data_IF_841847663158
#
_entry.id   IF_841847663158
#
_cell.length_a   1.000
_cell.length_b   1.000
_cell.length_c   1.000
_cell.angle_alpha   90.00
_cell.angle_beta   90.00
_cell.angle_gamma   90.00
#
_symmetry.space_group_name_H-M   'P 1'
#
loop_
_entity.id
_entity.type
_entity.pdbx_description
1 polymer ?
#
# COMPACT_ATOMS: atom_id res chain seq x y z
N UNK A 1 77.25 24.91 34.94
CA UNK A 1 76.30 25.47 34.87
C UNK A 1 74.94 24.31 35.04
N UNK A 2 74.15 24.88 36.24
CA UNK A 2 73.27 23.69 36.65
C UNK A 2 71.83 23.69 35.85
N UNK A 3 71.32 22.96 35.46
CA UNK A 3 69.52 22.73 35.04
C UNK A 3 68.84 21.61 35.93
N UNK A 4 68.09 22.05 36.31
CA UNK A 4 67.22 20.93 37.02
C UNK A 4 66.16 21.04 35.87
N UNK A 5 65.66 19.49 35.83
CA UNK A 5 64.59 19.40 35.10
C UNK A 5 63.55 19.13 36.14
N UNK A 6 62.37 19.79 36.27
CA UNK A 6 61.58 19.47 36.59
C UNK A 6 60.43 18.13 36.20
N UNK A 7 60.13 17.38 37.13
CA UNK A 7 58.93 16.05 36.86
C UNK A 7 57.84 16.81 37.39
N UNK A 8 56.85 16.89 36.03
CA UNK A 8 55.66 17.52 36.48
C UNK A 8 54.67 15.94 36.87
N UNK A 9 54.30 15.83 37.79
CA UNK A 9 52.78 14.94 38.20
C UNK A 9 51.69 15.05 38.05
N UNK A 10 51.30 14.28 36.89
CA UNK A 10 49.86 14.84 36.93
C UNK A 10 48.93 13.50 37.39
N UNK A 11 48.28 14.66 38.46
CA UNK A 11 47.64 13.49 39.39
C UNK A 11 45.87 13.70 38.53
N UNK A 12 45.75 12.77 37.20
CA UNK A 12 44.48 12.20 36.55
C UNK A 12 43.21 11.84 38.57
N UNK A 13 42.43 13.04 37.99
CA UNK A 13 41.55 12.49 39.04
C UNK A 13 40.39 11.99 38.27
N UNK A 14 40.16 10.73 38.55
CA UNK A 14 38.85 9.83 38.17
C UNK A 14 37.90 10.26 38.56
N UNK A 15 36.92 11.55 37.74
CA UNK A 15 35.80 11.70 38.36
C UNK A 15 34.58 10.58 37.75
N UNK A 16 34.11 9.19 38.42
CA UNK A 16 33.15 8.58 38.36
C UNK A 16 31.88 9.08 38.05
N UNK A 17 31.68 9.12 36.49
CA UNK A 17 30.02 9.40 36.40
C UNK A 17 29.05 8.24 36.95
N UNK A 18 27.78 8.65 37.51
CA UNK A 18 27.29 7.62 37.57
C UNK A 18 26.71 7.01 36.72
N UNK A 19 26.82 5.66 36.41
CA UNK A 19 26.61 4.94 35.70
C UNK A 19 24.67 5.09 35.74
N UNK A 20 24.29 5.68 34.92
CA UNK A 20 22.40 5.77 34.88
C UNK A 20 22.55 4.45 34.00
N UNK A 21 22.10 2.98 34.68
CA UNK A 21 21.70 1.69 35.05
C UNK A 21 21.00 2.42 34.09
N UNK A 22 20.02 2.16 32.85
CA UNK A 22 18.97 1.80 32.18
C UNK A 22 18.31 0.46 32.73
N UNK A 23 17.19 0.96 33.56
CA UNK A 23 16.62 -0.69 33.88
C UNK A 23 16.22 -1.11 32.67
N UNK A 24 16.51 -2.54 32.97
CA UNK A 24 16.61 -3.82 31.85
C UNK A 24 14.80 -3.51 31.52
N UNK A 25 14.85 -3.28 29.73
CA UNK A 25 13.59 -3.27 29.37
C UNK A 25 12.77 -4.33 29.56
N UNK A 26 11.60 -4.95 30.27
CA UNK A 26 10.82 -6.09 30.86
C UNK A 26 10.79 -6.57 29.40
N UNK A 27 11.30 -7.23 28.61
CA UNK A 27 11.50 -8.35 27.95
C UNK A 27 9.99 -8.79 27.87
N UNK A 28 9.89 -9.52 28.68
CA UNK A 28 8.26 -10.02 28.60
C UNK A 28 7.11 -9.03 28.36
N UNK A 29 7.18 -7.68 28.83
CA UNK A 29 6.25 -6.79 28.32
C UNK A 29 6.30 -6.46 26.71
N UNK A 30 7.61 -6.08 26.71
CA UNK A 30 7.70 -5.68 25.01
C UNK A 30 7.64 -6.88 24.28
N UNK A 31 7.71 -8.64 24.63
CA UNK A 31 7.37 -9.60 23.87
C UNK A 31 5.36 -9.66 23.76
N UNK A 32 4.89 -9.36 25.21
CA UNK A 32 3.00 -9.05 24.87
C UNK A 32 2.75 -7.82 24.18
N UNK A 33 3.56 -6.79 24.40
CA UNK A 33 3.19 -5.93 22.99
C UNK A 33 2.99 -5.93 21.49
N UNK A 34 3.97 -6.82 21.43
CA UNK A 34 4.79 -7.37 19.55
C UNK A 34 3.55 -8.28 18.97
N UNK A 35 3.24 -8.85 20.20
CA UNK A 35 1.78 -10.05 19.94
C UNK A 35 0.84 -9.93 20.13
N UNK A 36 0.58 -8.48 20.73
CA UNK A 36 -0.97 -7.53 20.24
C UNK A 36 -0.91 -7.19 19.46
N UNK A 37 -0.02 -6.13 18.95
CA UNK A 37 0.11 -5.34 17.63
C UNK A 37 -0.50 -6.06 16.44
N UNK A 38 0.45 -7.56 16.62
CA UNK A 38 0.84 -8.18 15.33
C UNK A 38 -0.91 -8.99 15.37
N UNK A 39 -1.23 -9.77 16.51
CA UNK A 39 -2.71 -9.97 16.56
C UNK A 39 -4.02 -8.82 15.78
N UNK A 40 -3.44 -7.56 15.85
CA UNK A 40 -4.67 -6.58 15.63
C UNK A 40 -4.13 -6.04 14.10
N UNK A 41 -2.71 -6.67 13.59
CA UNK A 41 -2.61 -6.37 12.38
C UNK A 41 -3.46 -7.62 11.03
N UNK A 42 -3.09 -8.74 12.38
CA UNK A 42 -4.11 -9.80 11.08
C UNK A 42 -5.48 -9.70 10.92
N UNK A 43 -6.09 -8.69 11.88
CA UNK A 43 -7.81 -8.46 11.68
C UNK A 43 -7.85 -7.87 10.64
N UNK A 44 -6.66 -7.09 10.02
CA UNK A 44 -6.93 -6.21 8.96
C UNK A 44 -6.33 -7.16 7.43
N UNK A 45 -5.50 -8.39 7.71
CA UNK A 45 -4.96 -9.25 6.96
C UNK A 45 -6.22 -10.27 6.51
N UNK A 46 -6.89 -10.39 7.27
CA UNK A 46 -8.22 -11.20 7.46
C UNK A 46 -9.16 -10.61 6.63
N UNK A 47 -9.64 -8.97 6.97
CA UNK A 47 -10.63 -8.81 5.52
C UNK A 47 -10.29 -9.05 4.39
N UNK A 48 -8.77 -8.62 4.04
CA UNK A 48 -8.15 -8.74 2.26
C UNK A 48 -8.20 -10.37 2.08
N UNK A 49 -8.22 -11.41 2.60
CA UNK A 49 -8.13 -12.69 2.97
C UNK A 49 -10.04 -13.10 2.29
N UNK A 50 -10.96 -12.31 3.11
CA UNK A 50 -11.96 -12.81 2.95
C UNK A 50 -12.89 -12.10 1.52
N UNK A 51 -12.18 -10.90 1.49
CA UNK A 51 -12.72 -10.22 0.37
C UNK A 51 -12.29 -10.84 -0.83
N UNK A 52 -11.34 -11.46 -1.34
CA UNK A 52 -10.14 -11.95 -2.55
C UNK A 52 -10.86 -13.59 -2.40
N UNK A 53 -11.61 -14.34 -1.59
CA UNK A 53 -12.49 -15.76 -1.85
C UNK A 53 -13.20 -15.41 -3.10
N UNK A 54 -13.80 -14.03 -3.60
CA UNK A 54 -13.80 -14.04 -4.95
C UNK A 54 -13.32 -13.05 -5.50
N UNK A 55 -14.08 -13.27 -7.35
CA UNK A 55 -13.25 -11.97 -8.00
C UNK A 55 -13.59 -10.46 -7.69
N UNK A 56 -13.05 -9.65 -7.33
CA UNK A 56 -13.33 -8.28 -7.16
C UNK A 56 -13.23 -7.71 -8.35
N UNK A 57 -14.09 -6.45 -8.51
CA UNK A 57 -14.11 -5.45 -9.26
C UNK A 57 -14.18 -3.87 -8.52
N UNK A 58 -13.33 -2.99 -9.56
CA UNK A 58 -12.82 -1.81 -8.97
C UNK A 58 -13.31 -1.15 -10.97
N UNK A 59 -14.25 0.31 -10.23
CA UNK A 59 -14.35 0.72 -11.21
C UNK A 59 -12.97 2.04 -11.09
N UNK A 60 -11.60 2.44 -12.67
CA UNK A 60 -11.28 2.63 -12.46
C UNK A 60 -11.07 3.95 -13.33
N UNK A 61 -11.25 5.53 -13.07
CA UNK A 61 -10.96 6.51 -13.46
C UNK A 61 -9.41 7.14 -13.82
N UNK A 62 -9.51 7.53 -14.88
CA UNK A 62 -7.88 8.33 -15.37
C UNK A 62 -7.94 9.26 -15.99
N UNK A 63 -6.94 10.30 -15.49
CA UNK A 63 -7.01 11.59 -16.76
C UNK A 63 -6.24 11.17 -18.05
N UNK A 64 -7.49 11.48 -19.18
CA UNK A 64 -7.02 11.13 -20.47
C UNK A 64 -7.52 11.80 -21.64
N UNK A 65 -6.32 12.58 -22.13
CA UNK A 65 -6.30 13.53 -23.45
C UNK A 65 -7.09 13.13 -24.55
N UNK A 66 -7.37 11.99 -24.77
CA UNK A 66 -8.24 11.55 -25.97
C UNK A 66 -9.64 11.19 -25.31
N UNK A 67 -9.93 11.71 -24.60
CA UNK A 67 -11.39 11.47 -23.42
C UNK A 67 -12.11 12.98 -23.76
N UNK A 68 -13.27 12.74 -24.10
CA UNK A 68 -14.14 13.83 -24.55
C UNK A 68 -13.95 15.03 -23.13
N UNK A 69 -14.14 14.58 -21.45
CA UNK A 69 -14.35 14.94 -20.59
C UNK A 69 -12.79 15.14 -19.79
N UNK A 70 -11.84 14.71 -20.36
CA UNK A 70 -10.65 14.76 -19.92
C UNK A 70 -10.20 13.58 -19.07
N UNK A 71 -11.71 12.75 -18.85
CA UNK A 71 -11.25 11.19 -18.07
C UNK A 71 -11.64 9.96 -18.77
N UNK A 72 -10.80 9.22 -18.35
CA UNK A 72 -11.50 7.90 -19.18
C UNK A 72 -11.86 6.97 -18.02
N UNK A 73 -12.36 6.31 -18.07
CA UNK A 73 -13.12 5.19 -16.88
C UNK A 73 -13.13 3.65 -17.80
N UNK A 74 -12.84 3.16 -16.37
CA UNK A 74 -13.53 1.31 -17.30
C UNK A 74 -13.23 0.72 -15.53
N UNK A 75 -13.43 -0.94 -16.16
CA UNK A 75 -13.51 -1.69 -14.87
C UNK A 75 -12.48 -3.08 -15.07
N UNK A 76 -11.54 -2.09 -13.51
CA UNK A 76 -10.55 -3.57 -13.53
C UNK A 76 -11.27 -4.99 -12.76
N UNK A 77 -11.01 -6.26 -13.27
CA UNK A 77 -11.41 -7.63 -12.07
C UNK A 77 -9.69 -7.92 -11.98
N UNK A 78 -9.96 -7.97 -10.18
CA UNK A 78 -9.07 -9.04 -9.62
C UNK A 78 -9.35 -9.85 -8.85
N UNK A 79 -8.05 -11.19 -9.98
CA UNK A 79 -8.48 -12.14 -8.71
C UNK A 79 -7.17 -12.03 -7.75
N UNK A 80 -7.47 -12.76 -6.73
CA UNK A 80 -5.84 -12.65 -5.66
C UNK A 80 -6.08 -14.30 -5.25
N UNK A 81 -4.52 -14.86 -6.30
CA UNK A 81 -3.94 -15.97 -5.67
C UNK A 81 -3.57 -16.58 -4.47
N UNK A 82 -2.55 -15.44 -3.73
CA UNK A 82 -1.54 -15.15 -2.44
C UNK A 82 -2.04 -13.94 -1.70
N UNK A 83 -2.09 -14.17 -0.74
CA UNK A 83 -1.57 -13.32 0.55
C UNK A 83 -0.62 -13.70 1.38
N UNK A 84 0.14 -12.69 1.44
CA UNK A 84 1.27 -12.90 2.54
C UNK A 84 1.20 -11.82 2.74
N UNK A 85 1.68 -11.58 4.38
CA UNK A 85 2.03 -10.67 5.62
C UNK A 85 3.11 -10.88 6.33
N UNK A 86 3.68 -9.66 6.67
CA UNK A 86 4.43 -9.28 7.80
C UNK A 86 4.31 -7.91 9.32
N UNK A 87 4.84 -8.21 10.06
CA UNK A 87 5.54 -7.00 10.92
C UNK A 87 6.50 -7.04 11.43
N UNK A 88 7.24 -6.11 11.25
CA UNK A 88 8.26 -5.37 11.30
C UNK A 88 8.45 -4.71 12.49
N UNK A 89 9.35 -5.10 13.56
CA UNK A 89 9.47 -4.02 14.97
C UNK A 89 10.53 -3.08 14.54
N UNK A 90 10.42 -1.50 14.27
CA UNK A 90 11.74 -0.62 14.58
C UNK A 90 12.68 -0.83 15.51
N UNK A 91 13.83 -1.29 15.79
CA UNK A 91 14.56 -1.41 16.82
C UNK A 91 14.86 0.20 17.41
N UNK A 92 14.80 1.40 16.33
CA UNK A 92 14.59 2.97 16.69
C UNK A 92 13.78 3.83 16.85
N UNK A 93 13.62 3.36 18.25
CA UNK A 93 12.66 4.72 19.10
C UNK A 93 12.05 5.94 17.60
N UNK A 94 11.08 5.77 17.44
CA UNK A 94 10.02 7.18 16.85
C UNK A 94 8.11 6.30 16.66
N UNK A 95 8.78 5.24 15.47
CA UNK A 95 7.74 4.67 15.19
C UNK A 95 7.58 2.67 15.11
N UNK A 96 7.21 2.36 16.40
CA UNK A 96 7.37 0.85 16.89
C UNK A 96 7.14 -0.23 16.02
N UNK A 97 6.23 -0.10 15.23
CA UNK A 97 5.91 -1.53 14.17
C UNK A 97 5.36 -0.91 12.28
N UNK A 98 6.18 -1.57 11.26
CA UNK A 98 5.96 -1.26 10.20
C UNK A 98 4.93 -2.81 9.79
N UNK A 99 3.99 -2.57 8.89
CA UNK A 99 3.07 -3.41 8.95
C UNK A 99 3.36 -3.83 6.90
N UNK A 100 3.44 -4.78 6.28
CA UNK A 100 2.86 -5.09 5.13
C UNK A 100 2.05 -6.37 4.60
N UNK A 101 1.01 -6.18 3.74
CA UNK A 101 -0.03 -7.18 3.11
C UNK A 101 0.96 -7.48 1.66
N UNK A 102 1.47 -8.35 0.88
CA UNK A 102 1.56 -8.70 -0.31
C UNK A 102 0.97 -9.38 -0.92
N UNK A 103 -0.42 -9.31 -1.70
CA UNK A 103 -1.13 -9.47 -2.96
C UNK A 103 -0.69 -10.12 -3.77
N UNK A 104 -0.92 -11.38 -4.46
CA UNK A 104 -0.32 -12.25 -5.65
C UNK A 104 -1.39 -12.06 -6.70
N UNK A 105 -1.82 -11.10 -7.68
CA UNK A 105 -3.38 -10.72 -8.49
C UNK A 105 -2.78 -10.96 -10.10
N UNK A 106 -3.71 -11.20 -10.66
CA UNK A 106 -4.04 -11.17 -12.21
C UNK A 106 -5.16 -10.12 -12.19
N UNK A 107 -4.71 -9.43 -12.79
CA UNK A 107 -5.87 -8.53 -13.87
C UNK A 107 -6.68 -8.33 -14.63
N UNK A 108 -7.53 -8.36 -14.90
CA UNK A 108 -8.47 -8.48 -16.36
C UNK A 108 -8.84 -6.94 -16.43
N UNK A 109 -9.61 -6.26 -17.83
CA UNK A 109 -10.34 -5.33 -17.11
C UNK A 109 -11.18 -5.06 -18.99
N UNK A 110 -11.90 -4.26 -18.77
CA UNK A 110 -13.18 -4.16 -19.68
C UNK A 110 -12.75 -3.07 -20.45
N UNK A 111 -11.88 -3.11 -21.38
CA UNK A 111 -11.41 -1.52 -21.85
C UNK A 111 -11.47 -1.44 -22.90
N UNK A 112 -11.10 -3.13 -23.98
CA UNK A 112 -11.15 -3.25 -25.26
C UNK A 112 -12.71 -2.92 -25.51
N UNK A 113 -13.76 -3.00 -25.04
CA UNK A 113 -14.84 -2.64 -25.46
C UNK A 113 -15.15 -0.83 -25.78
N UNK A 114 -14.40 -0.38 -25.17
CA UNK A 114 -14.60 1.19 -24.99
C UNK A 114 -14.32 1.77 -25.97
N UNK A 115 -14.76 3.00 -26.03
CA UNK A 115 -14.99 4.17 -27.59
C UNK A 115 -13.55 5.06 -27.26
N UNK A 116 -13.17 5.36 -26.33
CA UNK A 116 -11.95 6.06 -26.64
C UNK A 116 -10.52 5.78 -26.71
N UNK A 117 -9.92 5.85 -28.41
CA UNK A 117 -9.08 5.46 -28.88
C UNK A 117 -7.72 4.80 -27.94
N UNK A 118 -7.23 4.02 -27.84
CA UNK A 118 -6.32 3.59 -26.60
C UNK A 118 -4.70 3.84 -27.25
N UNK A 119 -3.65 3.24 -26.98
CA UNK A 119 -2.22 2.96 -27.44
C UNK A 119 -2.65 1.41 -27.86
N UNK A 120 -1.91 1.49 -29.26
CA UNK A 120 -1.57 0.27 -30.12
C UNK A 120 -1.61 -0.90 -28.88
N UNK A 121 0.20 -0.48 -28.51
CA UNK A 121 0.80 -1.23 -27.61
C UNK A 121 -0.17 -1.75 -26.29
N UNK A 122 -1.05 -0.79 -25.86
CA UNK A 122 -1.87 -1.27 -24.54
C UNK A 122 -3.13 -1.62 -24.53
N UNK A 123 -3.60 -1.64 -26.14
CA UNK A 123 -4.98 -2.22 -25.93
C UNK A 123 -5.67 -1.17 -26.81
N UNK A 124 -6.40 -1.63 -28.03
CA UNK A 124 -7.05 -0.77 -28.91
C UNK A 124 -7.61 0.30 -28.21
N UNK A 125 -8.09 0.40 -26.86
CA UNK A 125 -8.94 0.86 -26.65
C UNK A 125 -9.07 1.65 -25.03
N UNK A 126 -8.91 2.75 -24.73
CA UNK A 126 -8.35 3.33 -22.79
C UNK A 126 -9.45 3.22 -22.38
N UNK A 127 -11.21 2.88 -22.52
CA UNK A 127 -12.21 2.80 -21.90
C UNK A 127 -13.18 3.74 -22.47
N UNK A 128 -13.90 4.56 -21.34
CA UNK A 128 -15.07 4.69 -22.05
C UNK A 128 -15.05 6.87 -21.54
N UNK A 129 -15.77 7.40 -22.40
CA UNK A 129 -15.73 8.95 -21.59
C UNK A 129 -16.39 9.01 -20.61
N UNK A 130 -17.26 8.48 -19.81
CA UNK A 130 -18.75 8.11 -18.78
C UNK A 130 -18.66 7.26 -18.07
N UNK A 131 -18.74 7.26 -17.11
CA UNK A 131 -18.84 6.08 -15.65
C UNK A 131 -20.33 5.03 -16.29
N UNK A 132 -20.93 5.81 -16.88
CA UNK A 132 -22.19 5.04 -17.44
C UNK A 132 -21.93 4.07 -18.43
N UNK A 133 -21.27 3.94 -19.58
CA UNK A 133 -21.20 3.43 -20.58
C UNK A 133 -20.01 2.38 -20.07
N UNK A 134 -19.20 2.40 -18.65
CA UNK A 134 -18.24 1.74 -18.12
C UNK A 134 -18.84 0.67 -17.79
N UNK A 135 -19.78 0.85 -16.75
CA UNK A 135 -20.72 0.07 -16.03
C UNK A 135 -21.75 -0.76 -16.97
N UNK A 136 -22.13 -0.23 -17.60
CA UNK A 136 -22.91 -0.73 -18.50
C UNK A 136 -22.15 -2.11 -19.48
N UNK A 137 -20.95 -2.10 -19.58
CA UNK A 137 -20.05 -3.19 -20.45
C UNK A 137 -19.45 -3.73 -19.21
N UNK A 138 -20.10 -4.08 -18.02
CA UNK A 138 -19.27 -4.94 -17.36
C UNK A 138 -19.67 -5.91 -17.34
N UNK A 139 -19.29 -6.61 -18.47
CA UNK A 139 -20.12 -8.23 -19.29
C UNK A 139 -18.69 -9.02 -19.62
N UNK A 140 -18.22 -10.27 -19.50
CA UNK A 140 -17.28 -10.59 -18.93
C UNK A 140 -16.96 -10.68 -20.59
N UNK A 141 -17.32 -11.08 -21.55
CA UNK A 141 -16.86 -10.64 -22.83
C UNK A 141 -15.83 -9.38 -23.34
N UNK A 142 -16.27 -8.60 -22.71
CA UNK A 142 -15.21 -7.28 -22.56
C UNK A 142 -14.27 -7.10 -22.06
N UNK A 143 -13.72 -8.13 -20.59
CA UNK A 143 -12.65 -8.77 -19.80
C UNK A 143 -11.42 -9.05 -20.69
N UNK A 144 -10.70 -8.83 -20.89
CA UNK A 144 -9.47 -9.12 -21.66
C UNK A 144 -8.09 -8.80 -20.33
N UNK A 145 -7.23 -9.84 -20.91
CA UNK A 145 -5.91 -9.56 -19.77
C UNK A 145 -5.23 -8.25 -20.51
N UNK A 146 -4.39 -8.03 -19.67
CA UNK A 146 -3.45 -6.50 -20.18
C UNK A 146 -2.33 -6.83 -20.64
N UNK A 147 -1.74 -7.99 -19.49
CA UNK A 147 -0.64 -8.84 -20.08
C UNK A 147 -0.59 -9.78 -20.08
N UNK A 148 0.12 -10.81 -20.63
CA UNK A 148 -0.32 -12.47 -20.77
C UNK A 148 0.40 -12.97 -19.32
N UNK A 149 -0.78 -13.22 -18.94
CA UNK A 149 -1.14 -13.83 -17.32
C UNK A 149 0.14 -13.81 -16.59
N UNK A 150 0.81 -12.53 -16.30
CA UNK A 150 1.58 -12.78 -14.98
C UNK A 150 0.94 -12.12 -14.11
N UNK A 151 1.08 -12.58 -12.84
CA UNK A 151 0.83 -12.01 -11.60
C UNK A 151 1.52 -11.21 -11.56
N UNK A 152 0.98 -9.91 -10.90
CA UNK A 152 1.80 -8.81 -10.11
C UNK A 152 1.56 -8.79 -8.98
N UNK A 153 3.23 -9.03 -8.28
CA UNK A 153 2.96 -8.58 -6.25
C UNK A 153 2.67 -7.07 -6.43
N UNK A 154 1.34 -6.92 -5.48
CA UNK A 154 0.97 -5.68 -4.79
C UNK A 154 1.38 -5.45 -3.11
N UNK A 155 1.82 -4.69 -3.05
CA UNK A 155 2.27 -4.53 -1.44
C UNK A 155 1.16 -3.24 -1.15
N UNK A 156 0.86 -3.54 0.53
CA UNK A 156 -0.16 -2.48 0.91
C UNK A 156 0.92 -2.40 2.17
N UNK A 157 1.29 -1.16 2.66
CA UNK A 157 1.99 -0.89 3.76
C UNK A 157 1.36 0.13 5.11
N UNK A 158 1.80 -0.24 5.97
CA UNK A 158 0.98 0.16 6.78
C UNK A 158 1.92 0.49 8.12
N UNK A 159 1.46 1.63 8.91
CA UNK A 159 2.19 2.09 10.20
C UNK A 159 1.69 1.68 11.41
N UNK A 160 1.98 1.74 12.15
CA UNK A 160 1.08 1.66 13.59
C UNK A 160 1.58 2.78 14.13
N UNK A 161 0.40 3.67 14.53
CA UNK A 161 0.56 4.74 15.34
C UNK A 161 -0.49 5.00 16.11
N UNK A 162 -0.16 5.76 17.72
CA UNK A 162 -1.51 6.09 18.73
C UNK A 162 -2.11 4.61 18.84
N UNK A 163 -1.32 3.57 19.01
CA UNK A 163 -2.44 2.32 19.64
C UNK A 163 -3.07 1.82 18.08
N UNK A 164 -3.42 2.04 16.96
CA UNK A 164 -4.37 2.03 15.66
C UNK A 164 -2.54 1.57 14.87
N UNK A 165 -3.15 0.65 13.36
CA UNK A 165 -2.82 0.56 12.25
C UNK A 165 -3.49 1.80 11.09
N UNK A 166 -2.09 2.16 10.90
CA UNK A 166 -3.10 3.76 9.14
C UNK A 166 -1.85 3.13 8.08
N UNK A 167 -3.02 3.14 7.18
CA UNK A 167 -3.03 2.69 6.15
C UNK A 167 -2.00 3.62 5.45
N UNK A 168 -0.98 3.09 4.51
CA UNK A 168 0.56 4.11 4.32
C UNK A 168 0.23 4.81 2.31
N UNK A 169 0.34 3.42 1.94
CA UNK A 169 0.68 3.44 0.41
C UNK A 169 0.13 1.82 -0.05
N UNK A 170 -0.24 2.04 -1.49
CA UNK A 170 -0.05 0.74 -2.27
C UNK A 170 0.98 0.73 -3.35
N UNK A 171 1.71 -0.02 -3.20
CA UNK A 171 2.96 -0.49 -4.35
C UNK A 171 2.59 -1.29 -5.14
N UNK A 172 3.48 -1.53 -6.51
CA UNK A 172 3.62 -2.47 -7.19
C UNK A 172 4.91 -3.08 -7.02
N UNK A 173 5.31 -4.45 -7.19
CA UNK A 173 6.19 -4.65 -7.12
C UNK A 173 6.89 -5.80 -8.54
N UNK A 174 8.35 -5.98 -8.89
CA UNK A 174 9.15 -5.07 -8.36
C UNK A 174 9.05 -3.46 -8.85
N UNK A 175 9.77 -2.60 -8.09
CA UNK A 175 9.90 -1.25 -8.56
C UNK A 175 8.86 -0.51 -7.58
N UNK A 176 8.31 -0.54 -6.89
CA UNK A 176 8.12 0.06 -5.51
C UNK A 176 7.08 1.23 -6.13
N UNK A 177 6.57 1.22 -7.07
CA UNK A 177 5.66 2.61 -7.80
C UNK A 177 4.30 2.29 -7.41
N UNK A 178 3.04 3.52 -7.20
CA UNK A 178 2.29 3.35 -6.47
C UNK A 178 1.35 2.86 -7.81
N UNK A 179 0.27 1.79 -6.72
CA UNK A 179 -0.52 1.29 -8.07
C UNK A 179 -1.65 1.97 -8.42
N UNK A 180 -1.92 2.65 -9.30
CA UNK A 180 -2.51 4.40 -9.44
C UNK A 180 -4.07 3.53 -8.89
N UNK A 181 -4.25 2.86 -9.35
CA UNK A 181 -6.34 2.31 -9.34
C UNK A 181 -6.39 1.83 -7.95
N UNK A 182 -5.78 0.88 -7.13
CA UNK A 182 -5.57 0.72 -6.09
C UNK A 182 -5.68 2.05 -5.20
N UNK A 183 -4.93 2.31 -5.58
CA UNK A 183 -4.34 3.92 -4.23
C UNK A 183 -5.32 4.83 -4.39
N UNK A 184 -6.19 5.24 -5.49
CA UNK A 184 -7.60 5.70 -5.77
C UNK A 184 -8.70 4.93 -5.23
N UNK A 185 -8.75 3.87 -4.96
CA UNK A 185 -10.11 3.00 -4.02
C UNK A 185 -9.88 2.96 -2.78
N UNK A 186 -8.41 3.25 -2.59
CA UNK A 186 -8.09 3.59 -0.60
C UNK A 186 -8.07 4.91 -0.57
N UNK A 187 -8.39 5.72 -0.94
CA UNK A 187 -8.69 7.14 -0.90
C UNK A 187 -7.54 7.40 -0.88
N UNK A 188 -6.24 7.55 -1.72
CA UNK A 188 -4.94 8.24 -1.98
C UNK A 188 -4.52 8.08 -3.39
N UNK A 189 -5.91 8.48 -4.29
CA UNK A 189 -5.06 8.78 -5.82
C UNK A 189 -4.30 9.27 -6.16
N UNK A 190 -2.89 8.67 -7.16
CA UNK A 190 -2.12 9.20 -7.66
C UNK A 190 -2.14 9.40 -8.74
N UNK A 191 -1.38 10.38 -9.83
CA UNK A 191 -1.64 10.37 -11.07
C UNK A 191 -0.88 8.91 -11.72
N UNK A 192 -1.81 8.66 -12.74
CA UNK A 192 -2.96 9.11 -13.62
C UNK A 192 -4.56 9.26 -12.95
N UNK A 193 -4.27 8.73 -11.79
CA UNK A 193 -5.91 8.04 -11.29
C UNK A 193 -6.20 9.77 -10.77
N UNK A 194 -7.93 9.44 -10.92
CA UNK A 194 -8.64 10.78 -10.49
C UNK A 194 -9.53 10.19 -9.28
N UNK A 195 -10.06 10.92 -8.42
CA UNK A 195 -10.83 10.57 -7.47
C UNK A 195 -12.47 9.90 -7.96
N UNK A 196 -12.56 8.87 -7.46
CA UNK A 196 -14.47 8.56 -7.97
C UNK A 196 -15.17 9.57 -6.88
N UNK A 197 -15.67 10.99 -7.27
CA UNK A 197 -16.79 11.69 -6.57
C UNK A 197 -17.93 11.80 -7.31
N UNK A 198 -18.69 10.98 -7.95
CA UNK A 198 -19.60 10.01 -8.74
C UNK A 198 -20.35 9.60 -7.49
N UNK A 199 -21.55 9.61 -7.30
CA UNK A 199 -22.21 9.08 -6.36
C UNK A 199 -22.02 7.10 -6.72
N UNK A 200 -22.42 7.21 -8.22
CA UNK A 200 -22.31 5.43 -8.78
C UNK A 200 -20.98 4.91 -8.25
N UNK A 201 -20.14 5.69 -8.50
CA UNK A 201 -18.82 5.37 -8.75
C UNK A 201 -18.00 5.08 -6.78
N UNK A 202 -18.31 5.94 -6.07
CA UNK A 202 -18.09 5.42 -4.75
C UNK A 202 -18.98 4.50 -4.42
N UNK A 203 -20.64 3.98 -4.63
CA UNK A 203 -20.99 3.39 -4.69
C UNK A 203 -20.67 2.10 -5.10
N UNK A 204 -20.01 2.03 -6.39
CA UNK A 204 -19.36 0.51 -6.70
C UNK A 204 -18.19 0.25 -6.16
N UNK A 205 -17.69 1.20 -5.58
CA UNK A 205 -16.02 1.33 -4.88
C UNK A 205 -15.91 0.73 -3.75
N UNK A 206 -17.17 1.25 -3.04
CA UNK A 206 -17.85 0.98 -1.52
C UNK A 206 -16.68 0.06 -0.86
N UNK A 207 -16.82 -1.10 -1.26
CA UNK A 207 -16.17 -2.17 -0.66
C UNK A 207 -14.97 -2.24 -0.55
N UNK A 208 -13.71 -1.87 -1.57
CA UNK A 208 -13.01 -1.08 -1.39
C UNK A 208 -12.21 -0.75 -0.06
N UNK A 209 -12.41 0.23 -0.33
CA UNK A 209 -13.00 1.58 1.21
C UNK A 209 -12.89 1.05 2.52
N UNK A 210 -13.48 -0.31 2.55
CA UNK A 210 -13.95 -0.62 4.04
C UNK A 210 -12.70 -1.91 4.79
N UNK A 211 -11.99 -2.32 3.45
CA UNK A 211 -10.57 -3.40 3.91
C UNK A 211 -9.70 -2.04 4.81
N UNK A 212 -9.43 -0.97 4.83
CA UNK A 212 -8.42 -0.27 5.58
C UNK A 212 -9.18 -0.14 6.83
N UNK A 213 -7.92 -0.17 7.78
CA UNK A 213 -8.44 0.45 9.37
C UNK A 213 -9.26 2.19 9.45
#
# INVERSE_FOLDING_TARGET
MKSSRLIFLFLFGMISAPAYGQAPVDSAAVKAEHARVEAAFETIVNRFVEFFQTKQKLLYQFENSKSKSGVACYVIEYTCKEVNYGVNSSNNTIIPYLGFIKLSISKRDNRSCGAIPGDVLLGASAGWDNLEAALANNKETCFKSMMQQTLQAIRLDFEFKNGQWVFKQVVSEPGNQPEPALSMAFGKPVSPAVAATEEAAVSFNQKWGKLLP
#
